data_IF_134626133317
#
_entry.id   IF_134626133317
#
_cell.length_a   1.000
_cell.length_b   1.000
_cell.length_c   1.000
_cell.angle_alpha   90.00
_cell.angle_beta   90.00
_cell.angle_gamma   90.00
#
_symmetry.space_group_name_H-M   'P 1'
#
loop_
_entity.id
_entity.type
_entity.pdbx_description
1 polymer ?
#
# COMPACT_ATOMS: atom_id res chain seq x y z
N UNK A 1 29.88 -29.35 32.95
CA UNK A 1 30.32 -27.92 32.04
C UNK A 1 28.99 -27.19 32.16
N UNK A 2 28.89 -26.34 32.38
CA UNK A 2 27.83 -24.87 31.81
C UNK A 2 28.04 -24.52 30.83
N UNK A 3 27.71 -23.83 29.79
CA UNK A 3 28.47 -23.14 28.28
C UNK A 3 27.88 -21.68 29.50
N UNK A 4 29.06 -20.71 29.21
CA UNK A 4 28.53 -19.40 29.30
C UNK A 4 27.16 -18.88 28.13
N UNK A 5 26.65 -18.13 29.51
CA UNK A 5 24.80 -17.52 28.71
C UNK A 5 25.51 -16.27 28.10
N UNK A 6 25.03 -16.05 26.69
CA UNK A 6 24.79 -15.17 25.93
C UNK A 6 24.71 -13.69 26.78
N UNK A 7 25.53 -12.35 26.63
CA UNK A 7 25.33 -11.45 27.56
C UNK A 7 24.53 -10.84 26.20
N UNK A 8 24.31 -10.57 25.33
CA UNK A 8 23.94 -9.90 23.91
C UNK A 8 22.84 -10.61 23.40
N UNK A 9 21.65 -10.07 22.79
CA UNK A 9 20.65 -10.62 22.03
C UNK A 9 21.52 -11.12 20.33
N UNK A 10 21.39 -12.32 20.14
CA UNK A 10 21.85 -12.71 18.82
C UNK A 10 20.87 -11.74 17.36
N UNK A 11 21.72 -11.05 16.75
CA UNK A 11 21.32 -10.79 15.73
C UNK A 11 20.89 -11.55 14.51
N UNK A 12 19.92 -11.55 14.20
CA UNK A 12 20.11 -12.48 12.34
C UNK A 12 19.40 -11.84 11.18
N UNK A 13 20.12 -11.44 10.05
CA UNK A 13 19.71 -10.46 8.95
C UNK A 13 18.84 -12.03 8.17
N UNK A 14 18.32 -12.65 8.31
CA UNK A 14 17.58 -13.98 8.39
C UNK A 14 15.94 -12.95 8.63
N UNK A 15 15.07 -12.31 7.03
CA UNK A 15 13.83 -11.56 7.53
C UNK A 15 12.86 -13.15 7.73
N UNK A 16 13.37 -14.58 7.93
CA UNK A 16 12.11 -14.97 8.29
C UNK A 16 12.18 -15.33 9.88
N UNK A 17 13.11 -14.50 10.55
CA UNK A 17 13.07 -14.80 11.91
C UNK A 17 13.15 -13.66 12.47
N UNK A 18 11.30 -13.38 13.25
CA UNK A 18 10.59 -12.39 13.72
C UNK A 18 11.56 -11.76 14.97
N UNK A 19 12.13 -10.73 14.93
CA UNK A 19 12.57 -10.10 16.70
C UNK A 19 14.17 -10.07 16.27
N UNK A 20 14.88 -10.63 15.10
CA UNK A 20 16.22 -10.65 14.63
C UNK A 20 16.38 -10.20 13.46
N UNK A 21 15.68 -9.54 12.77
CA UNK A 21 15.86 -8.49 11.64
C UNK A 21 16.81 -7.54 12.14
N UNK A 22 18.05 -7.28 11.23
CA UNK A 22 18.70 -5.87 10.83
C UNK A 22 18.29 -5.23 10.40
N UNK A 23 18.26 -3.84 10.56
CA UNK A 23 17.63 -3.03 9.79
C UNK A 23 19.25 -2.53 8.65
N UNK A 24 19.08 -3.05 7.49
CA UNK A 24 20.12 -2.32 6.21
C UNK A 24 19.66 -1.55 5.43
N UNK A 25 20.96 -1.55 4.24
CA UNK A 25 20.52 -0.33 3.25
C UNK A 25 19.80 -1.19 2.19
N UNK A 26 19.12 -2.79 2.39
CA UNK A 26 18.51 -3.66 1.45
C UNK A 26 16.66 -3.48 2.27
N UNK A 27 16.69 -3.74 3.56
CA UNK A 27 15.59 -3.06 3.74
C UNK A 27 14.79 -2.31 3.13
N UNK A 28 13.61 -2.27 2.67
CA UNK A 28 12.58 -1.44 2.32
C UNK A 28 12.22 -0.91 3.49
N UNK A 29 12.59 0.49 2.96
CA UNK A 29 11.69 2.17 4.05
C UNK A 29 10.37 1.89 4.09
N UNK A 30 9.34 2.10 5.22
CA UNK A 30 8.31 2.10 4.93
C UNK A 30 7.87 3.78 5.40
N UNK A 31 7.12 4.33 4.41
CA UNK A 31 7.53 5.63 4.14
C UNK A 31 5.94 5.80 5.36
N UNK A 32 6.61 7.05 6.13
CA UNK A 32 5.62 7.81 7.16
C UNK A 32 5.93 9.04 7.33
N UNK A 33 3.91 9.59 7.09
CA UNK A 33 3.71 10.82 6.85
C UNK A 33 4.46 11.55 8.16
N UNK A 34 4.54 11.13 9.42
CA UNK A 34 5.53 11.79 10.17
C UNK A 34 6.81 12.28 10.56
N UNK A 35 7.73 11.29 9.36
CA UNK A 35 9.25 11.58 9.25
C UNK A 35 8.81 12.98 8.10
N UNK A 36 9.79 13.86 8.83
CA UNK A 36 9.85 15.19 8.26
C UNK A 36 10.87 14.41 6.28
N UNK A 37 9.29 14.76 5.06
CA UNK A 37 10.27 13.81 4.42
C UNK A 37 10.92 15.18 3.29
N UNK A 38 12.19 15.29 2.98
CA UNK A 38 12.51 15.81 1.68
C UNK A 38 12.12 15.81 0.44
N UNK A 39 12.15 16.60 -0.36
CA UNK A 39 11.21 17.02 -1.69
C UNK A 39 11.55 15.12 -2.65
N UNK A 40 12.67 15.16 -2.66
CA UNK A 40 13.17 13.99 -3.48
C UNK A 40 12.29 13.02 -2.78
N UNK A 41 12.18 12.22 -1.19
CA UNK A 41 11.69 11.11 -0.68
C UNK A 41 10.03 11.09 -0.73
N UNK A 42 9.61 12.79 -1.02
CA UNK A 42 7.93 12.88 -1.28
C UNK A 42 8.13 12.47 -2.51
N UNK A 43 8.89 12.66 -3.62
CA UNK A 43 8.96 12.05 -4.94
C UNK A 43 8.79 10.48 -4.90
N UNK A 44 9.64 9.69 -4.70
CA UNK A 44 10.14 8.35 -4.12
C UNK A 44 8.72 7.57 -3.99
N UNK A 45 7.81 8.81 -2.90
CA UNK A 45 7.00 8.11 -1.98
C UNK A 45 6.00 8.02 -3.26
N UNK A 46 5.45 9.20 -4.13
CA UNK A 46 4.13 9.61 -4.96
C UNK A 46 4.69 8.64 -5.77
N UNK A 47 5.74 8.18 -6.38
CA UNK A 47 6.34 6.79 -7.61
C UNK A 47 6.24 5.49 -6.70
N UNK A 48 6.14 5.26 -5.51
CA UNK A 48 5.64 3.81 -4.88
C UNK A 48 4.78 3.79 -4.98
N UNK A 49 3.89 5.01 -4.64
CA UNK A 49 1.91 4.52 -4.37
C UNK A 49 1.67 4.49 -5.69
N UNK A 50 1.84 4.93 -6.77
CA UNK A 50 1.29 4.89 -8.27
C UNK A 50 1.55 3.70 -8.78
N UNK A 51 3.02 3.18 -8.40
CA UNK A 51 3.32 2.08 -8.63
C UNK A 51 2.44 0.85 -7.89
N UNK A 52 1.92 0.93 -6.59
CA UNK A 52 1.62 -0.35 -5.64
C UNK A 52 -0.19 -0.28 -6.45
N UNK A 53 -0.45 1.18 -6.55
CA UNK A 53 -2.32 1.49 -6.80
C UNK A 53 -2.36 0.78 -8.37
N UNK A 54 -1.88 1.35 -8.85
CA UNK A 54 -2.04 1.60 -10.56
C UNK A 54 -1.20 0.29 -11.50
N UNK A 55 -0.12 -0.31 -10.87
CA UNK A 55 1.19 -1.09 -11.46
C UNK A 55 1.50 -0.08 -12.85
N UNK A 56 2.28 -0.79 -13.16
CA UNK A 56 3.74 -0.27 -13.88
C UNK A 56 2.83 -0.05 -15.40
N UNK A 57 1.97 -1.33 -15.52
CA UNK A 57 1.56 -0.90 -16.95
C UNK A 57 0.08 0.36 -16.91
N UNK A 58 -0.45 0.89 -15.98
CA UNK A 58 -1.19 1.65 -15.68
C UNK A 58 -0.94 3.16 -15.47
N UNK A 59 0.40 3.05 -14.91
CA UNK A 59 1.34 3.95 -14.94
C UNK A 59 1.15 5.15 -15.82
N UNK A 60 0.49 6.00 -16.41
CA UNK A 60 0.53 6.55 -17.64
C UNK A 60 0.39 8.27 -16.71
N UNK A 61 1.14 9.16 -17.80
CA UNK A 61 1.46 10.69 -17.86
C UNK A 61 0.27 10.95 -17.71
N UNK A 62 -0.59 10.70 -18.26
CA UNK A 62 -2.40 11.35 -18.08
C UNK A 62 -3.05 10.60 -16.80
N UNK A 63 -3.14 9.55 -16.29
CA UNK A 63 -3.41 9.22 -14.99
C UNK A 63 -3.19 9.50 -13.61
N UNK A 64 -2.20 10.64 -14.09
CA UNK A 64 -1.34 11.60 -13.02
C UNK A 64 -2.32 12.43 -12.27
N UNK A 65 -2.49 11.99 -10.67
CA UNK A 65 -3.76 12.85 -10.27
C UNK A 65 -2.77 13.92 -9.33
N UNK A 66 -2.50 15.17 -10.71
CA UNK A 66 -1.93 16.12 -10.00
C UNK A 66 -1.97 17.11 -8.70
N UNK A 67 -3.55 17.41 -8.81
CA UNK A 67 -4.67 17.78 -7.48
C UNK A 67 -3.81 17.13 -6.18
N UNK A 68 -3.71 16.24 -5.73
CA UNK A 68 -3.27 14.93 -5.46
C UNK A 68 -1.89 15.47 -4.54
N UNK A 69 -0.85 15.08 -5.77
CA UNK A 69 0.01 15.14 -5.48
C UNK A 69 0.85 16.50 -4.61
N UNK A 70 0.03 17.63 -5.45
CA UNK A 70 0.26 18.89 -4.75
C UNK A 70 -0.14 19.03 -3.56
N UNK A 71 -1.03 18.82 -3.13
CA UNK A 71 -1.93 18.60 -1.74
C UNK A 71 -0.65 17.84 -0.85
N UNK A 72 -0.11 16.32 -1.24
CA UNK A 72 0.73 16.10 -0.47
C UNK A 72 1.84 17.06 -0.24
N UNK A 73 2.41 17.48 -1.43
CA UNK A 73 3.93 18.18 -1.10
C UNK A 73 3.43 19.63 -0.24
N UNK A 74 2.27 19.48 -0.69
CA UNK A 74 1.83 20.73 0.68
C UNK A 74 1.60 20.91 2.23
N UNK A 75 1.73 19.28 2.68
CA UNK A 75 1.20 18.52 3.44
C UNK A 75 -0.53 19.09 4.33
N UNK A 76 -0.91 19.05 3.09
CA UNK A 76 -2.52 19.31 3.40
C UNK A 76 -3.14 17.87 3.51
N UNK A 77 -2.85 16.84 3.27
CA UNK A 77 -3.17 15.38 3.40
C UNK A 77 -2.12 14.51 3.76
N UNK A 78 -2.39 13.63 4.64
CA UNK A 78 -1.28 12.27 4.57
C UNK A 78 -1.37 11.19 3.75
N UNK A 79 -0.17 10.68 3.83
CA UNK A 79 -0.16 9.45 3.20
C UNK A 79 -1.46 8.72 2.77
N UNK A 80 -2.42 8.32 4.17
CA UNK A 80 -3.31 7.54 3.78
C UNK A 80 -4.17 7.95 3.07
N UNK A 81 -4.66 9.46 3.27
CA UNK A 81 -5.28 10.39 1.99
C UNK A 81 -5.09 10.31 0.47
N UNK A 82 -3.51 10.11 0.47
CA UNK A 82 -2.95 10.02 -0.78
C UNK A 82 -3.83 8.71 -1.35
N UNK A 83 -3.11 7.77 -0.79
CA UNK A 83 -3.28 6.50 -1.14
C UNK A 83 -5.03 6.14 -1.28
N UNK A 84 -6.02 6.93 -0.29
CA UNK A 84 -7.05 6.58 -0.70
C UNK A 84 -7.66 7.34 -1.63
N UNK A 85 -7.16 8.64 -1.82
CA UNK A 85 -7.36 9.59 -3.20
C UNK A 85 -7.12 8.40 -4.33
N UNK A 86 -6.47 8.10 -4.50
CA UNK A 86 -5.96 7.42 -5.52
C UNK A 86 -6.80 6.48 -5.96
N UNK A 87 -6.74 5.24 -5.31
CA UNK A 87 -7.70 4.22 -4.92
C UNK A 87 -9.07 4.67 -5.19
N UNK A 88 -9.66 5.82 -5.17
CA UNK A 88 -10.82 6.23 -5.29
C UNK A 88 -11.50 7.14 -6.62
N UNK A 89 -9.94 7.28 -7.32
CA UNK A 89 -9.79 8.65 -8.26
C UNK A 89 -10.92 7.76 -9.73
N UNK A 90 -11.16 8.42 -10.46
CA UNK A 90 -12.19 7.99 -11.88
C UNK A 90 -11.39 7.13 -12.48
N UNK A 91 -9.95 7.38 -12.69
CA UNK A 91 -9.30 6.58 -13.04
C UNK A 91 -9.00 5.16 -12.90
N UNK A 92 -9.05 5.30 -11.08
CA UNK A 92 -8.68 3.95 -11.19
C UNK A 92 -10.34 2.87 -11.03
N UNK A 93 -11.40 3.58 -11.16
CA UNK A 93 -12.58 3.35 -10.64
C UNK A 93 -12.79 2.47 -12.56
N UNK A 94 -12.24 3.33 -13.37
CA UNK A 94 -12.69 2.98 -14.94
C UNK A 94 -11.88 1.95 -15.51
N UNK A 95 -11.11 1.50 -14.84
CA UNK A 95 -9.78 0.61 -15.04
C UNK A 95 -9.93 -0.46 -14.45
N UNK A 96 -10.15 -0.39 -13.15
CA UNK A 96 -10.39 -1.73 -12.32
C UNK A 96 -11.74 -2.32 -11.47
N UNK A 97 -12.32 -1.10 -11.40
CA UNK A 97 -13.71 -1.79 -10.84
C UNK A 97 -14.80 -1.92 -12.10
N UNK A 98 -15.12 -0.66 -12.77
CA UNK A 98 -15.81 -0.89 -13.77
C UNK A 98 -15.79 -2.36 -14.82
N UNK A 99 -15.01 -2.24 -15.47
CA UNK A 99 -14.07 -3.72 -16.13
C UNK A 99 -14.18 -5.00 -15.47
N UNK A 100 -13.75 -4.87 -14.36
CA UNK A 100 -14.05 -6.68 -13.14
C UNK A 100 -15.87 -6.25 -12.70
N UNK A 101 -15.42 -8.11 -12.33
CA UNK A 101 -17.20 -8.02 -11.28
C UNK A 101 -16.02 -8.36 -9.53
N UNK A 102 -17.26 -8.07 -8.92
CA UNK A 102 -16.98 -7.68 -7.69
C UNK A 102 -16.25 -8.19 -6.97
N UNK A 103 -15.86 -10.02 -7.29
CA UNK A 103 -15.01 -10.90 -6.58
C UNK A 103 -13.50 -10.37 -7.49
N UNK A 104 -13.10 -10.70 -8.18
CA UNK A 104 -12.28 -9.53 -9.19
C UNK A 104 -11.56 -8.90 -8.64
N UNK A 105 -12.67 -7.68 -8.30
CA UNK A 105 -12.27 -6.39 -8.12
C UNK A 105 -11.54 -6.36 -6.75
N UNK A 106 -12.32 -7.27 -5.73
CA UNK A 106 -12.07 -7.55 -4.09
C UNK A 106 -10.35 -8.39 -3.81
N UNK A 107 -10.39 -9.07 -4.71
CA UNK A 107 -8.92 -9.51 -4.80
C UNK A 107 -7.69 -8.72 -5.60
N UNK A 108 -8.05 -8.25 -6.48
CA UNK A 108 -7.27 -7.25 -7.02
C UNK A 108 -6.83 -5.75 -6.16
N UNK A 109 -7.99 -5.16 -5.48
CA UNK A 109 -8.10 -3.64 -4.20
C UNK A 109 -6.98 -4.98 -3.05
N UNK A 110 -7.29 -5.44 -2.53
CA UNK A 110 -6.54 -6.65 -0.76
C UNK A 110 -4.94 -6.35 -1.87
N UNK A 111 -4.99 -7.09 -3.02
CA UNK A 111 -3.61 -7.44 -3.24
C UNK A 111 -2.84 -6.19 -3.35
N UNK A 112 -3.26 -4.74 -4.11
CA UNK A 112 -2.68 -3.49 -3.85
C UNK A 112 -2.51 -2.64 -2.98
N UNK A 113 -4.13 -2.93 -1.67
CA UNK A 113 -3.85 -2.23 -0.94
C UNK A 113 -3.38 -2.71 0.10
N UNK A 114 -3.54 -3.52 0.41
CA UNK A 114 -2.98 -4.57 1.25
C UNK A 114 -1.33 -5.01 1.23
N UNK A 115 -1.34 -5.17 -0.13
CA UNK A 115 -0.04 -5.85 -0.30
C UNK A 115 0.17 -7.95 -0.13
N UNK A 116 -0.98 -8.07 0.22
CA UNK A 116 -1.63 -9.59 0.28
C UNK A 116 -2.74 -10.10 -0.70
N UNK A 117 -2.71 -11.69 -1.07
CA UNK A 117 -3.71 -12.20 -1.53
C UNK A 117 -4.90 -12.43 -0.44
N UNK A 118 -5.89 -12.44 -0.80
CA UNK A 118 -7.07 -12.76 -0.03
C UNK A 118 -6.84 -14.38 0.74
N UNK A 119 -7.04 -14.42 2.17
CA UNK A 119 -6.63 -16.21 2.71
C UNK A 119 -7.76 -16.80 2.39
N UNK A 120 -9.04 -16.92 1.83
CA UNK A 120 -10.25 -17.41 1.56
C UNK A 120 -11.13 -16.80 0.34
N UNK A 121 -12.00 -17.88 -0.12
CA UNK A 121 -12.97 -17.38 -0.97
C UNK A 121 -13.96 -16.55 0.19
N UNK A 122 -14.12 -17.15 1.17
CA UNK A 122 -15.15 -16.35 2.54
C UNK A 122 -14.39 -14.63 2.99
N UNK A 123 -13.40 -14.84 2.46
CA UNK A 123 -12.98 -13.53 2.68
C UNK A 123 -13.40 -12.42 1.34
N UNK A 124 -13.37 -13.00 0.28
CA UNK A 124 -13.78 -12.73 -0.63
C UNK A 124 -14.81 -12.20 -1.10
N UNK A 125 -16.00 -13.03 -0.56
CA UNK A 125 -16.97 -13.32 -0.49
C UNK A 125 -17.79 -11.77 0.59
N UNK A 126 -17.04 -12.21 1.95
CA UNK A 126 -17.38 -10.84 2.54
C UNK A 126 -17.00 -9.65 2.09
N UNK A 127 -15.75 -9.29 1.80
CA UNK A 127 -15.64 -7.77 1.24
C UNK A 127 -16.25 -7.51 -0.18
N UNK A 128 -16.99 -8.31 -1.11
CA UNK A 128 -17.93 -8.45 -1.90
C UNK A 128 -18.95 -7.36 -1.55
N UNK A 129 -19.15 -8.28 -0.46
CA UNK A 129 -20.99 -7.93 0.01
C UNK A 129 -20.42 -6.35 0.62
N UNK A 130 -19.04 -6.10 1.33
CA UNK A 130 -18.92 -4.53 1.56
C UNK A 130 -19.48 -3.60 0.42
N UNK A 131 -18.89 -4.18 -0.85
CA UNK A 131 -18.52 -3.48 -1.60
C UNK A 131 -19.72 -3.02 -2.93
N UNK A 132 -20.86 -4.42 -2.62
CA UNK A 132 -22.06 -4.19 -3.11
C UNK A 132 -23.14 -3.16 -2.31
N UNK A 133 -22.63 -3.39 -0.41
CA UNK A 133 -23.70 -2.60 0.04
C UNK A 133 -22.93 -0.75 0.30
N UNK A 134 -22.24 -0.76 0.49
CA UNK A 134 -21.17 0.32 0.87
C UNK A 134 -20.73 0.78 -0.49
N UNK A 135 -20.53 0.55 -1.73
CA UNK A 135 -20.30 1.13 -2.58
C UNK A 135 -18.43 1.25 -2.91
N UNK A 136 -17.82 1.50 -3.45
CA UNK A 136 -16.53 1.74 -3.98
C UNK A 136 -16.08 2.06 -2.62
N UNK A 137 -16.35 3.78 -2.25
CA UNK A 137 -15.64 4.40 -1.17
C UNK A 137 -15.84 3.75 -0.21
N UNK A 138 -17.36 3.39 0.43
CA UNK A 138 -17.33 2.78 1.65
C UNK A 138 -16.12 1.22 1.68
N UNK A 139 -15.84 0.67 0.68
CA UNK A 139 -15.38 -0.20 0.77
C UNK A 139 -13.88 0.11 0.95
N UNK A 140 -13.33 1.04 0.27
CA UNK A 140 -11.57 1.61 0.19
C UNK A 140 -11.37 1.97 1.72
N UNK A 141 -12.54 3.20 2.49
CA UNK A 141 -12.05 3.28 3.70
C UNK A 141 -12.03 2.19 4.89
#
# INVERSE_FOLDING_TARGET
MTLPLLTYTPSSQNHRVKGFEVAGDETAATPNSGAILDEGDINLLISAAYRQIFNEQQFLAHNRQRNLESQLRAGQISVRDFVEGLATSQVFREQNFECNNNYRFVRLAVQRILGRDVYSQREELAWSIVLATKGLQGFIR
#
